data_IF_146568671442
#
_entry.id   IF_146568671442
#
_cell.length_a   1.000
_cell.length_b   1.000
_cell.length_c   1.000
_cell.angle_alpha   90.00
_cell.angle_beta   90.00
_cell.angle_gamma   90.00
#
_symmetry.space_group_name_H-M   'P 1'
#
loop_
_entity.id
_entity.type
_entity.pdbx_description
1 polymer ?
#
# COMPACT_ATOMS: atom_id res chain seq x y z
N UNK A 1 60.09 -26.65 34.68
CA UNK A 1 58.70 -26.23 34.12
C UNK A 1 58.14 -24.76 34.27
N UNK A 2 58.05 -24.62 32.77
CA UNK A 2 57.69 -23.45 32.72
C UNK A 2 56.24 -23.20 32.70
N UNK A 3 55.61 -22.21 33.63
CA UNK A 3 53.90 -22.17 33.74
C UNK A 3 53.60 -21.62 32.77
N UNK A 4 53.11 -21.85 31.86
CA UNK A 4 51.89 -21.29 30.84
C UNK A 4 50.97 -20.12 31.24
N UNK A 5 51.08 -18.91 30.53
CA UNK A 5 50.58 -17.98 30.93
C UNK A 5 49.03 -17.96 30.69
N UNK A 6 47.68 -17.58 31.15
CA UNK A 6 46.56 -17.86 30.30
C UNK A 6 46.53 -16.70 29.79
N UNK A 7 45.98 -16.17 28.77
CA UNK A 7 46.00 -15.24 28.24
C UNK A 7 44.47 -15.23 28.16
N UNK A 8 44.47 -13.73 28.88
CA UNK A 8 43.01 -13.21 29.19
C UNK A 8 42.06 -12.82 27.57
N UNK A 9 41.51 -13.13 27.04
CA UNK A 9 40.28 -13.43 26.20
C UNK A 9 40.05 -11.44 26.36
N UNK A 10 40.47 -10.53 25.91
CA UNK A 10 40.02 -9.27 26.13
C UNK A 10 38.44 -8.90 25.36
N UNK A 11 37.94 -8.34 26.35
CA UNK A 11 36.03 -7.67 26.54
C UNK A 11 36.12 -7.13 25.40
N UNK A 12 35.55 -7.56 24.44
CA UNK A 12 35.51 -6.74 22.84
C UNK A 12 34.82 -5.74 23.49
N UNK A 13 34.91 -4.54 22.92
CA UNK A 13 34.29 -2.99 23.53
C UNK A 13 32.68 -3.18 23.46
N UNK A 14 32.08 -2.67 24.44
CA UNK A 14 30.61 -2.98 24.27
C UNK A 14 30.41 -1.44 23.67
N UNK A 15 29.67 -1.21 22.10
CA UNK A 15 29.28 -0.61 21.43
C UNK A 15 28.24 0.56 22.01
N UNK A 16 28.68 1.44 22.59
CA UNK A 16 27.89 2.51 23.41
C UNK A 16 27.10 2.83 21.96
N UNK A 17 25.38 2.60 21.97
CA UNK A 17 24.80 2.94 21.29
C UNK A 17 24.64 4.31 21.73
N UNK A 18 24.42 5.47 20.65
CA UNK A 18 24.82 6.98 21.18
C UNK A 18 23.70 7.01 21.87
N UNK A 19 23.43 7.56 23.00
CA UNK A 19 22.28 8.11 23.55
C UNK A 19 21.03 8.81 23.29
N UNK A 20 21.15 9.45 21.85
CA UNK A 20 19.99 9.70 21.10
C UNK A 20 20.03 8.77 19.90
N UNK A 21 19.76 8.06 19.89
CA UNK A 21 19.51 6.68 18.98
C UNK A 21 18.09 6.83 18.90
N UNK A 22 17.32 7.44 17.71
CA UNK A 22 15.91 7.21 17.64
C UNK A 22 15.72 6.03 18.32
N UNK A 23 13.91 5.30 18.63
CA UNK A 23 14.01 4.10 18.46
C UNK A 23 13.86 3.29 17.10
N UNK A 24 14.26 2.09 17.03
CA UNK A 24 14.03 1.11 16.07
C UNK A 24 12.56 1.42 15.54
N UNK A 25 12.21 1.20 14.89
CA UNK A 25 10.77 1.45 13.78
C UNK A 25 10.40 3.34 13.99
N UNK A 26 10.61 4.24 14.99
CA UNK A 26 10.32 5.41 15.23
C UNK A 26 9.54 6.11 13.52
N UNK A 27 10.75 6.08 12.49
CA UNK A 27 10.10 6.28 10.77
C UNK A 27 8.99 5.70 10.36
N UNK A 28 8.98 4.14 10.54
CA UNK A 28 7.89 3.41 10.24
C UNK A 28 6.39 3.79 10.89
N UNK A 29 6.43 3.79 12.05
CA UNK A 29 5.35 4.83 12.91
C UNK A 29 4.91 6.38 12.51
N UNK A 30 6.06 7.02 11.98
CA UNK A 30 5.92 8.14 11.30
C UNK A 30 5.00 7.98 10.18
N UNK A 31 5.64 6.82 9.19
CA UNK A 31 4.94 6.71 8.35
C UNK A 31 3.45 6.00 8.00
N UNK A 32 3.18 5.70 9.17
CA UNK A 32 1.90 4.68 9.50
C UNK A 32 1.08 6.10 9.73
N UNK A 33 1.38 7.04 10.75
CA UNK A 33 0.28 8.49 11.05
C UNK A 33 0.46 8.94 10.19
N UNK A 34 1.68 9.20 8.84
CA UNK A 34 0.90 10.05 7.37
C UNK A 34 0.16 9.26 6.76
N UNK A 35 0.20 8.02 6.55
CA UNK A 35 -0.92 7.47 5.95
C UNK A 35 -2.25 7.74 6.21
N UNK A 36 -2.31 7.71 7.66
CA UNK A 36 -3.56 7.61 8.17
C UNK A 36 -4.12 9.30 7.87
N UNK A 37 -3.26 9.91 8.19
CA UNK A 37 -3.68 11.83 7.46
C UNK A 37 -3.94 11.80 5.78
N UNK A 38 -3.10 10.86 4.92
CA UNK A 38 -3.62 10.99 3.81
C UNK A 38 -4.80 10.04 3.42
N UNK A 39 -5.38 9.11 4.01
CA UNK A 39 -6.46 8.57 4.35
C UNK A 39 -7.37 9.64 4.67
N UNK A 40 -7.61 10.20 5.38
CA UNK A 40 -8.87 11.44 5.76
C UNK A 40 -8.75 12.47 5.01
N UNK A 41 -7.64 12.44 4.28
CA UNK A 41 -7.70 13.79 3.73
C UNK A 41 -8.48 12.91 1.81
N UNK A 42 -7.98 11.97 1.52
CA UNK A 42 -8.97 11.31 0.35
C UNK A 42 -10.25 11.15 0.66
N UNK A 43 -10.99 10.91 2.35
CA UNK A 43 -12.09 10.70 2.37
C UNK A 43 -12.76 11.97 2.28
N UNK A 44 -12.30 13.39 3.01
CA UNK A 44 -12.53 14.56 2.66
C UNK A 44 -12.63 15.40 1.65
N UNK A 45 -11.65 14.76 0.51
CA UNK A 45 -11.88 15.26 -1.02
C UNK A 45 -13.36 14.39 -1.33
N UNK A 46 -13.63 13.28 -1.22
CA UNK A 46 -15.09 12.64 -1.67
C UNK A 46 -16.23 13.85 -1.53
N UNK A 47 -16.21 14.73 -0.49
CA UNK A 47 -17.25 15.72 0.03
C UNK A 47 -16.44 16.58 -0.63
N UNK A 48 -15.66 16.93 -1.87
CA UNK A 48 -15.60 18.36 -2.48
C UNK A 48 -15.06 19.42 -1.53
N UNK A 49 -13.99 18.81 -0.33
CA UNK A 49 -14.10 19.52 0.91
C UNK A 49 -12.19 19.80 0.84
N UNK A 50 -11.13 20.44 0.25
CA UNK A 50 -9.92 20.01 0.27
C UNK A 50 -9.34 20.83 -0.71
N UNK A 51 -9.63 21.84 -1.15
CA UNK A 51 -9.12 23.18 -2.19
C UNK A 51 -8.84 22.12 -3.44
N UNK A 52 -8.13 23.20 -3.86
CA UNK A 52 -7.26 23.07 -5.56
C UNK A 52 -6.52 21.61 -5.77
N UNK A 53 -5.62 21.41 -4.81
CA UNK A 53 -4.88 20.57 -4.74
C UNK A 53 -5.26 19.02 -4.74
N UNK A 54 -6.20 18.75 -3.68
CA UNK A 54 -6.99 17.84 -3.28
C UNK A 54 -7.82 17.27 -4.34
N UNK A 55 -8.77 18.26 -4.95
CA UNK A 55 -9.52 18.13 -6.17
C UNK A 55 -8.50 17.23 -7.55
N UNK A 56 -7.54 17.74 -7.90
CA UNK A 56 -6.28 17.51 -8.80
C UNK A 56 -5.80 16.28 -8.09
N UNK A 57 -5.97 16.02 -6.94
CA UNK A 57 -4.99 14.34 -6.63
C UNK A 57 -6.12 13.30 -7.14
N UNK A 58 -7.31 13.96 -6.25
CA UNK A 58 -8.71 13.00 -6.87
C UNK A 58 -8.70 12.62 -7.93
N UNK A 59 -8.89 13.50 -9.04
CA UNK A 59 -8.79 13.78 -10.56
C UNK A 59 -7.89 12.57 -11.06
N UNK A 60 -6.60 12.91 -10.91
CA UNK A 60 -5.64 12.22 -11.21
C UNK A 60 -5.96 10.68 -10.84
N UNK A 61 -6.25 10.65 -9.30
CA UNK A 61 -6.01 9.00 -8.77
C UNK A 61 -6.94 8.63 -9.88
N UNK A 62 -8.84 9.19 -9.91
CA UNK A 62 -9.70 8.73 -10.79
C UNK A 62 -9.52 8.45 -12.40
N UNK A 63 -8.39 9.03 -12.82
CA UNK A 63 -8.25 8.71 -13.73
C UNK A 63 -7.33 7.62 -14.57
N UNK A 64 -6.33 7.51 -13.48
CA UNK A 64 -5.79 6.58 -13.15
C UNK A 64 -6.23 5.08 -13.11
N UNK A 65 -6.78 4.79 -11.66
CA UNK A 65 -7.28 3.64 -10.93
C UNK A 65 -8.53 3.38 -10.70
N UNK A 66 -9.74 5.34 -11.34
CA UNK A 66 -11.21 4.57 -11.60
C UNK A 66 -11.65 4.98 -10.15
N UNK A 67 -12.57 4.17 -9.89
CA UNK A 67 -13.55 4.02 -8.79
C UNK A 67 -12.94 3.07 -7.84
N UNK A 68 -11.41 2.20 -8.09
CA UNK A 68 -10.73 1.53 -6.90
C UNK A 68 -10.18 3.09 -5.91
N UNK A 69 -10.22 3.95 -6.81
CA UNK A 69 -9.92 5.22 -5.75
C UNK A 69 -10.36 5.15 -4.71
N UNK A 70 -11.93 4.70 -4.16
CA UNK A 70 -12.40 4.88 -2.91
C UNK A 70 -11.69 4.00 -2.01
N UNK A 71 -11.53 2.83 -2.29
CA UNK A 71 -10.65 1.61 -1.50
C UNK A 71 -9.24 1.95 -1.17
N UNK A 72 -8.84 3.09 -1.91
CA UNK A 72 -7.25 3.77 -1.40
C UNK A 72 -7.32 4.15 0.46
N UNK A 73 -7.99 4.51 0.68
CA UNK A 73 -8.04 5.44 2.04
C UNK A 73 -8.39 4.13 2.77
N UNK A 74 -9.07 2.57 3.03
CA UNK A 74 -9.10 1.44 3.66
C UNK A 74 -8.35 0.66 3.47
N UNK A 75 -7.31 1.12 2.65
CA UNK A 75 -5.47 0.06 2.43
C UNK A 75 -4.99 0.82 2.87
N UNK A 76 -4.68 2.52 3.04
CA UNK A 76 -4.00 2.96 3.92
C UNK A 76 -4.06 2.78 5.03
N UNK A 77 -5.13 3.00 5.98
CA UNK A 77 -5.43 2.55 7.27
C UNK A 77 -5.64 1.11 7.37
N UNK A 78 -5.66 0.14 7.28
CA UNK A 78 -5.05 -1.07 6.81
C UNK A 78 -3.27 -1.79 7.09
N UNK A 79 -3.08 -0.69 6.29
CA UNK A 79 -1.39 -0.71 5.90
C UNK A 79 -0.94 -0.07 7.39
N UNK A 80 -1.62 1.12 8.06
CA UNK A 80 -0.92 2.47 9.50
C UNK A 80 -1.22 1.06 10.19
N UNK A 81 -2.36 0.83 10.54
CA UNK A 81 -2.60 -0.47 11.56
C UNK A 81 -2.13 -1.61 12.06
N UNK A 82 -1.60 -1.89 10.77
CA UNK A 82 -0.70 -3.21 10.75
C UNK A 82 0.90 -2.58 11.02
N UNK A 83 1.29 -1.60 10.77
CA UNK A 83 2.67 -1.00 10.89
C UNK A 83 2.79 -1.28 12.63
N UNK A 84 1.79 0.08 13.29
CA UNK A 84 1.59 -0.59 14.38
C UNK A 84 1.17 -1.39 15.04
N UNK A 85 0.91 -2.73 14.60
CA UNK A 85 0.93 -4.27 14.94
C UNK A 85 2.31 -4.81 15.06
N UNK A 86 3.01 -4.58 13.86
CA UNK A 86 3.87 -5.36 13.78
C UNK A 86 5.33 -4.65 14.85
N UNK A 87 5.86 -6.27 15.60
CA UNK A 87 6.69 -6.30 16.55
C UNK A 87 7.73 -5.22 16.59
N UNK A 88 8.09 -5.19 14.94
CA UNK A 88 9.78 -4.16 14.61
C UNK A 88 8.96 -3.45 13.59
N UNK A 89 7.70 -3.11 14.38
CA UNK A 89 7.38 -1.23 13.07
C UNK A 89 7.99 -1.77 11.62
N UNK A 90 7.75 -2.92 11.42
CA UNK A 90 8.57 -3.40 9.92
C UNK A 90 7.36 -4.12 9.26
N UNK A 91 6.55 -3.66 8.35
CA UNK A 91 5.71 -4.11 7.32
C UNK A 91 6.59 -5.74 6.24
N UNK A 92 5.90 -6.75 6.31
CA UNK A 92 6.53 -7.92 5.46
C UNK A 92 6.76 -7.16 4.34
N UNK A 93 7.40 -7.79 3.27
CA UNK A 93 7.16 -7.23 2.05
C UNK A 93 6.00 -8.10 1.26
N UNK A 94 5.61 -9.37 1.61
CA UNK A 94 4.49 -9.71 1.11
C UNK A 94 2.88 -9.10 1.33
N UNK A 95 3.05 -7.71 2.41
CA UNK A 95 2.16 -7.15 3.10
C UNK A 95 1.76 -5.99 2.23
N UNK A 96 2.79 -5.82 1.51
CA UNK A 96 2.83 -3.90 0.84
C UNK A 96 2.92 -4.65 -0.37
N UNK A 97 3.34 -5.91 -0.92
CA UNK A 97 2.99 -6.48 -2.52
C UNK A 97 1.51 -6.68 -2.39
N UNK A 98 1.55 -7.20 -1.78
CA UNK A 98 -0.18 -7.99 -1.67
C UNK A 98 -1.13 -6.54 -2.08
N UNK A 99 -0.91 -5.30 -1.04
CA UNK A 99 -1.40 -4.65 -0.74
C UNK A 99 -1.67 -3.80 -2.56
N UNK A 100 -0.46 -3.92 -2.80
CA UNK A 100 -0.27 -2.89 -4.67
C UNK A 100 -1.30 -3.91 -5.31
N UNK A 101 -0.82 -4.98 -5.17
CA UNK A 101 -1.85 -6.14 -6.02
C UNK A 101 -3.40 -6.14 -6.01
N UNK A 102 -3.85 -6.06 -4.78
CA UNK A 102 -5.57 -5.68 -4.46
C UNK A 102 -6.13 -4.62 -5.23
N UNK A 103 -4.58 -2.90 -4.95
CA UNK A 103 -5.06 -1.72 -5.78
C UNK A 103 -5.54 -2.16 -7.43
N UNK A 104 -4.49 -3.05 -7.80
CA UNK A 104 -4.72 -3.32 -9.58
C UNK A 104 -5.65 -3.84 -9.99
N UNK A 105 -5.77 -5.14 -9.05
CA UNK A 105 -7.16 -6.08 -9.21
C UNK A 105 -8.73 -5.47 -9.18
N UNK A 106 -8.69 -4.63 -7.90
CA UNK A 106 -10.07 -3.65 -8.20
C UNK A 106 -9.96 -2.49 -9.13
N UNK A 107 -8.81 -1.79 -9.79
CA UNK A 107 -9.07 -1.41 -10.64
C UNK A 107 -9.52 -2.36 -11.92
N UNK A 108 -8.95 -3.65 -12.00
CA UNK A 108 -9.52 -4.24 -12.83
C UNK A 108 -11.02 -4.91 -13.24
N UNK A 109 -11.45 -5.04 -12.18
CA UNK A 109 -12.86 -5.29 -11.68
C UNK A 109 -13.96 -4.02 -12.09
N UNK A 110 -13.01 -2.69 -11.50
CA UNK A 110 -14.27 -1.75 -12.05
C UNK A 110 -13.66 -1.40 -13.42
N UNK A 111 -12.85 -1.86 -14.24
CA UNK A 111 -12.95 -1.65 -15.61
C UNK A 111 -13.68 -2.25 -16.30
N UNK A 112 -14.17 -3.54 -15.89
CA UNK A 112 -15.28 -4.30 -16.48
C UNK A 112 -16.64 -3.96 -16.35
N UNK A 113 -16.82 -2.73 -15.27
CA UNK A 113 -18.20 -1.87 -15.60
C UNK A 113 -17.98 -0.53 -16.25
N UNK A 114 -19.26 -0.10 -16.91
CA UNK A 114 -18.92 1.11 -17.83
C UNK A 114 -19.57 2.19 -17.34
N UNK A 115 -19.60 3.30 -17.34
CA UNK A 115 -20.45 4.00 -16.22
C UNK A 115 -21.57 4.58 -17.55
N UNK A 116 -22.49 5.56 -17.24
CA UNK A 116 -23.37 6.19 -17.74
C UNK A 116 -22.99 6.32 -19.58
N UNK A 117 -21.68 6.94 -19.43
CA UNK A 117 -21.40 7.24 -20.42
C UNK A 117 -20.54 6.38 -21.39
N UNK A 118 -20.69 4.95 -20.77
CA UNK A 118 -20.08 4.04 -21.82
C UNK A 118 -18.31 3.55 -21.51
N UNK A 119 -17.90 4.79 -20.54
CA UNK A 119 -16.61 4.54 -20.52
C UNK A 119 -16.01 3.89 -19.23
N UNK A 120 -15.59 3.02 -19.16
CA UNK A 120 -14.49 2.34 -18.27
C UNK A 120 -14.24 3.10 -16.83
N UNK A 121 -15.10 2.17 -15.86
CA UNK A 121 -14.49 2.98 -14.46
C UNK A 121 -13.46 2.35 -13.49
N UNK A 122 -12.53 1.46 -14.00
CA UNK A 122 -11.63 1.22 -13.70
C UNK A 122 -10.43 2.26 -13.67
N UNK A 123 -10.47 3.39 -14.78
CA UNK A 123 -9.52 3.96 -15.10
C UNK A 123 -8.16 3.50 -16.52
N UNK A 124 -7.42 3.72 -16.15
CA UNK A 124 -6.43 3.64 -17.22
C UNK A 124 -6.04 2.35 -17.17
N UNK A 125 -5.31 1.95 -15.64
CA UNK A 125 -4.67 0.86 -15.38
C UNK A 125 -6.15 -0.26 -15.48
N UNK A 126 -6.63 0.04 -15.11
CA UNK A 126 -8.35 -1.05 -15.30
C UNK A 126 -8.37 -1.56 -16.57
N UNK A 127 -8.17 -0.56 -17.77
CA UNK A 127 -8.21 -0.27 -18.82
C UNK A 127 -7.46 -1.51 -19.63
N UNK A 128 -5.67 -1.24 -18.85
CA UNK A 128 -4.67 -1.86 -19.39
C UNK A 128 -4.68 -3.05 -19.16
N UNK A 129 -5.47 -3.37 -17.67
CA UNK A 129 -5.12 -4.82 -17.16
C UNK A 129 -6.87 -5.56 -18.12
N UNK A 130 -7.66 -4.77 -18.83
CA UNK A 130 -8.98 -5.83 -18.97
C UNK A 130 -8.20 -6.06 -20.52
N UNK A 131 -8.29 -4.64 -21.25
CA UNK A 131 -7.74 -4.71 -22.63
C UNK A 131 -6.68 -6.19 -23.15
N UNK A 132 -5.36 -5.50 -22.76
CA UNK A 132 -4.08 -6.20 -22.87
C UNK A 132 -4.10 -7.71 -22.32
N UNK A 133 -4.52 -8.06 -21.28
CA UNK A 133 -4.60 -9.17 -20.31
C UNK A 133 -5.31 -10.28 -20.40
N UNK A 134 -6.91 -9.52 -19.41
CA UNK A 134 -7.96 -9.76 -18.86
C UNK A 134 -8.82 -10.73 -20.01
N UNK A 135 -9.14 -9.63 -21.03
CA UNK A 135 -10.05 -10.07 -22.29
C UNK A 135 -9.38 -11.03 -23.34
N UNK A 136 -8.46 -10.97 -23.54
CA UNK A 136 -8.02 -11.49 -24.52
C UNK A 136 -8.14 -13.57 -23.93
N UNK A 137 -8.04 -13.50 -22.80
CA UNK A 137 -7.91 -14.58 -22.41
C UNK A 137 -9.14 -15.30 -22.45
N UNK A 138 -10.23 -14.38 -21.37
CA UNK A 138 -11.55 -14.89 -20.60
C UNK A 138 -12.46 -13.75 -20.87
N UNK A 139 -13.90 -14.21 -21.50
CA UNK A 139 -14.93 -13.67 -21.26
C UNK A 139 -15.23 -12.64 -20.25
N UNK A 140 -15.44 -11.11 -19.74
CA UNK A 140 -15.58 -10.24 -19.03
C UNK A 140 -16.69 -10.86 -17.56
N UNK A 141 -17.33 -11.50 -17.86
CA UNK A 141 -17.85 -12.99 -16.60
C UNK A 141 -16.85 -13.77 -16.01
N UNK A 142 -16.41 -13.98 -16.88
CA UNK A 142 -15.26 -15.13 -15.96
C UNK A 142 -14.32 -14.49 -15.45
N UNK A 143 -13.74 -12.86 -16.32
CA UNK A 143 -12.77 -11.90 -15.83
C UNK A 143 -13.18 -11.36 -14.51
N UNK A 144 -14.55 -11.11 -14.48
CA UNK A 144 -15.29 -10.45 -13.02
C UNK A 144 -15.12 -11.32 -12.12
N UNK A 145 -15.43 -12.94 -12.49
CA UNK A 145 -15.22 -13.84 -11.66
C UNK A 145 -13.93 -13.88 -10.68
N UNK A 146 -13.14 -14.01 -11.61
CA UNK A 146 -11.62 -14.24 -11.32
C UNK A 146 -10.84 -13.10 -10.54
N UNK A 147 -11.33 -11.76 -10.83
CA UNK A 147 -11.32 -10.61 -10.03
C UNK A 147 -11.46 -10.79 -8.23
N UNK A 148 -13.12 -11.23 -8.25
CA UNK A 148 -13.38 -11.16 -7.24
C UNK A 148 -12.49 -12.24 -5.95
N UNK A 149 -12.33 -13.22 -7.18
CA UNK A 149 -11.60 -14.31 -6.42
C UNK A 149 -10.20 -14.47 -5.78
N UNK A 150 -9.74 -13.22 -6.84
CA UNK A 150 -8.09 -12.64 -6.24
C UNK A 150 -8.46 -11.46 -5.13
N UNK A 151 -9.46 -11.00 -5.36
CA UNK A 151 -9.77 -10.00 -4.29
C UNK A 151 -9.92 -10.48 -2.75
N UNK A 152 -10.62 -11.54 -2.48
CA UNK A 152 -10.85 -12.84 -1.53
C UNK A 152 -9.69 -13.32 -0.71
#
# INVERSE_FOLDING_TARGET
MPRKKKRTRGRKPVKQTPEHALPSGFWAQVGAVVLIAISILYVVAWFGAGGHVLEWVQKGSLGLIGYAVYVVPFLFTYIAVEIFRAENNRLSFLIKFASGLMLIWFAGLFGLMKDHSGKATGGELGRVMNDYIMLPLVDSTIAAFLYILLIL
#
